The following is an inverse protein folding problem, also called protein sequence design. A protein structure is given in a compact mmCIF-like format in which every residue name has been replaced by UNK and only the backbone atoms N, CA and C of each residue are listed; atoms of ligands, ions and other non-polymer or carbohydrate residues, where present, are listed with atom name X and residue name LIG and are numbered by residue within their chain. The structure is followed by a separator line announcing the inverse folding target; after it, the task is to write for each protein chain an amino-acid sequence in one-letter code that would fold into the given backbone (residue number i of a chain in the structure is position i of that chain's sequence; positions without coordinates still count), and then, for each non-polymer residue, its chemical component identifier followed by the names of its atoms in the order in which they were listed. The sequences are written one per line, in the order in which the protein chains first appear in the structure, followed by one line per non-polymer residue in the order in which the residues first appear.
data_IF_804924509327
#
_entry.id   IF_804924509327
#
_cell.length_a   1.000
_cell.length_b   1.000
_cell.length_c   1.000
_cell.angle_alpha   90.00
_cell.angle_beta   90.00
_cell.angle_gamma   90.00
#
_symmetry.space_group_name_H-M   'P 1'
#
loop_
_entity.id
_entity.type
_entity.pdbx_description
1 polymer ?
#
# COMPACT_ATOMS: atom_id res chain seq x y z
N UNK A 1 -1.90 -40.96 30.13
CA UNK A 1 -1.77 -39.81 29.15
C UNK A 1 -0.09 -40.52 28.97
N UNK A 2 0.21 -39.68 27.69
CA UNK A 2 1.43 -39.43 27.57
C UNK A 2 1.42 -38.94 25.22
N UNK A 3 1.92 -37.91 25.47
CA UNK A 3 2.46 -37.15 24.06
C UNK A 3 2.90 -37.69 23.22
N UNK A 4 2.69 -38.22 21.97
CA UNK A 4 3.24 -37.94 20.67
C UNK A 4 2.36 -37.55 19.42
N UNK A 5 2.18 -36.54 19.30
CA UNK A 5 1.40 -35.83 18.22
C UNK A 5 2.93 -35.23 17.71
N UNK A 6 3.61 -35.73 16.38
CA UNK A 6 4.35 -34.90 15.51
C UNK A 6 4.45 -35.38 14.55
N UNK A 7 3.16 -34.41 13.82
CA UNK A 7 3.01 -34.12 12.50
C UNK A 7 4.10 -33.72 11.75
N UNK A 8 4.97 -34.43 11.48
CA UNK A 8 5.87 -33.90 10.54
C UNK A 8 5.36 -33.18 9.38
N UNK A 9 5.91 -31.60 9.30
CA UNK A 9 5.09 -31.11 8.45
C UNK A 9 6.57 -30.49 8.00
N UNK A 10 6.56 -31.46 6.48
CA UNK A 10 8.04 -31.10 5.69
C UNK A 10 7.22 -29.65 4.92
N UNK A 11 9.02 -29.09 5.59
CA UNK A 11 9.17 -28.01 4.91
C UNK A 11 8.94 -27.19 3.56
N UNK A 12 7.64 -27.02 3.58
CA UNK A 12 7.52 -26.35 1.88
C UNK A 12 8.62 -25.88 1.33
N UNK A 13 9.57 -25.85 0.91
CA UNK A 13 10.58 -25.08 0.03
C UNK A 13 9.78 -24.55 -1.28
N UNK A 14 8.83 -23.64 -1.10
CA UNK A 14 8.42 -22.66 -2.06
C UNK A 14 9.10 -21.66 -2.06
N UNK A 15 9.95 -21.73 -2.82
CA UNK A 15 10.81 -20.58 -3.39
C UNK A 15 9.94 -19.66 -4.40
N UNK A 16 8.52 -19.06 -4.00
CA UNK A 16 8.40 -18.06 -4.76
C UNK A 16 8.67 -16.96 -4.79
N UNK A 17 9.91 -16.53 -5.81
CA UNK A 17 10.12 -15.40 -6.60
C UNK A 17 8.85 -14.67 -6.61
N UNK A 18 8.40 -13.76 -6.17
CA UNK A 18 7.86 -12.95 -6.41
C UNK A 18 7.90 -11.57 -6.85
N UNK A 19 8.64 -11.62 -8.11
CA UNK A 19 8.81 -10.67 -8.96
C UNK A 19 7.68 -9.95 -9.42
N UNK A 20 6.96 -9.40 -8.47
CA UNK A 20 6.06 -8.20 -8.72
C UNK A 20 6.45 -6.92 -9.01
N UNK A 21 6.54 -6.33 -10.06
CA UNK A 21 6.95 -4.73 -10.41
C UNK A 21 5.79 -4.34 -9.61
N UNK A 22 6.37 -4.13 -8.06
CA UNK A 22 5.72 -3.14 -7.25
C UNK A 22 5.54 -2.39 -7.87
N UNK A 23 4.03 -1.50 -8.39
CA UNK A 23 3.82 0.08 -8.92
C UNK A 23 3.74 0.09 -7.59
N UNK A 24 5.09 1.63 -7.82
CA UNK A 24 5.44 2.59 -6.45
C UNK A 24 4.24 2.99 -6.55
N UNK A 25 3.19 2.81 -5.17
CA UNK A 25 2.36 3.93 -4.48
C UNK A 25 3.08 4.64 -3.96
N UNK A 26 2.83 6.05 -4.15
CA UNK A 26 3.41 7.41 -3.22
C UNK A 26 2.05 7.64 -2.62
N UNK A 27 2.23 8.48 -1.50
CA UNK A 27 1.56 8.78 -0.47
C UNK A 27 2.16 10.23 -0.14
N UNK A 28 1.23 11.34 -0.34
CA UNK A 28 1.98 12.70 0.04
C UNK A 28 0.97 13.18 1.00
N UNK A 29 0.94 13.46 2.14
CA UNK A 29 0.71 14.41 2.93
C UNK A 29 0.62 15.93 3.15
N UNK A 30 -0.44 16.85 2.62
CA UNK A 30 -0.48 18.16 2.62
C UNK A 30 -0.73 18.38 4.19
N UNK A 31 0.03 19.34 4.78
CA UNK A 31 -0.41 20.23 5.92
C UNK A 31 -0.86 21.73 6.11
N UNK A 32 -1.70 22.07 7.01
CA UNK A 32 -1.95 23.00 6.99
C UNK A 32 -0.56 23.99 8.16
N UNK A 33 -0.93 25.21 8.42
CA UNK A 33 0.44 26.40 8.68
C UNK A 33 -0.23 25.61 10.50
N UNK A 34 -0.74 24.91 10.94
CA UNK A 34 -1.07 24.17 12.25
C UNK A 34 0.00 22.77 12.14
N UNK A 35 -0.10 22.66 11.53
CA UNK A 35 0.53 21.13 10.96
C UNK A 35 -0.73 19.64 11.47
N UNK A 36 -2.07 20.19 10.77
CA UNK A 36 -2.61 19.17 10.72
C UNK A 36 -3.22 18.82 9.38
N UNK A 37 -3.32 17.61 8.89
CA UNK A 37 -3.08 16.96 7.31
C UNK A 37 -4.79 17.60 6.93
N UNK A 38 -4.05 18.25 5.67
CA UNK A 38 -5.57 18.92 5.15
C UNK A 38 -6.21 17.95 3.97
N UNK A 39 -4.72 17.49 3.26
CA UNK A 39 -5.28 16.31 1.90
C UNK A 39 -4.06 15.21 1.62
N UNK A 40 -4.74 14.41 1.15
CA UNK A 40 -3.77 13.00 0.34
C UNK A 40 -3.47 13.24 -0.23
N UNK A 41 -2.30 13.51 -0.93
CA UNK A 41 -2.26 12.78 -2.46
C UNK A 41 -1.58 11.45 -2.70
N UNK A 42 -1.89 10.79 -3.87
CA UNK A 42 -1.42 9.73 -4.17
C UNK A 42 -1.69 8.98 -5.29
N UNK A 43 0.29 9.28 -5.99
CA UNK A 43 0.54 8.86 -7.16
C UNK A 43 0.72 7.55 -7.42
N UNK A 44 -0.27 6.50 -8.39
CA UNK A 44 -0.43 5.00 -8.60
C UNK A 44 -0.62 5.27 -9.78
N UNK A 45 -0.17 4.15 -10.77
CA UNK A 45 -0.06 3.85 -12.15
C UNK A 45 -0.21 4.83 -13.04
N UNK A 46 0.33 5.82 -12.83
CA UNK A 46 0.55 6.90 -14.11
C UNK A 46 -0.56 7.80 -13.68
N UNK A 47 -1.58 7.99 -12.59
CA UNK A 47 -2.78 8.77 -12.25
C UNK A 47 -1.75 9.65 -10.67
N UNK A 48 -2.61 10.45 -10.23
CA UNK A 48 -2.87 11.23 -9.03
C UNK A 48 -4.17 11.45 -9.05
N UNK A 49 -4.27 11.26 -7.38
CA UNK A 49 -5.57 11.15 -6.67
C UNK A 49 -5.45 11.94 -5.55
N UNK A 50 -6.28 13.05 -5.61
CA UNK A 50 -6.52 13.69 -4.31
C UNK A 50 -7.73 13.53 -3.34
N UNK A 51 -7.41 13.48 -1.88
CA UNK A 51 -8.09 12.70 -1.08
C UNK A 51 -8.23 14.06 -0.09
N UNK A 52 -9.53 14.68 0.39
CA UNK A 52 -9.37 15.63 1.70
C UNK A 52 -8.55 14.64 3.10
N UNK A 53 -8.63 15.06 3.80
CA UNK A 53 -8.72 14.41 5.40
C UNK A 53 -8.98 13.54 5.56
N UNK A 54 -9.88 13.13 5.13
CA UNK A 54 -11.20 11.82 5.49
C UNK A 54 -10.82 10.94 4.19
N UNK A 55 -10.05 10.57 3.53
CA UNK A 55 -9.39 10.12 2.68
C UNK A 55 -11.29 9.71 1.60
N UNK A 56 -11.71 11.06 1.52
CA UNK A 56 -13.04 11.00 0.23
C UNK A 56 -12.22 11.89 -0.86
N UNK A 57 -12.38 10.97 -1.94
CA UNK A 57 -11.85 11.67 -3.12
C UNK A 57 -12.63 12.82 -3.89
N UNK A 58 -11.37 13.83 -3.77
CA UNK A 58 -11.41 15.55 -4.18
C UNK A 58 -11.60 15.22 -5.67
N UNK A 59 -10.11 14.58 -6.56
CA UNK A 59 -10.30 14.70 -7.61
C UNK A 59 -9.01 13.74 -8.20
N UNK A 60 -9.04 13.18 -9.22
CA UNK A 60 -8.65 12.07 -9.79
C UNK A 60 -7.57 12.50 -11.41
N UNK A 61 -7.01 12.55 -11.85
CA UNK A 61 -6.05 12.72 -12.96
C UNK A 61 -5.49 12.06 -13.55
N UNK A 62 -4.92 11.52 -14.81
CA UNK A 62 -3.81 11.29 -15.53
C UNK A 62 -2.41 11.87 -15.64
N UNK A 63 -1.30 11.33 -15.43
CA UNK A 63 -0.17 12.51 -15.31
C UNK A 63 -0.20 12.36 -17.02
N UNK A 64 0.08 13.43 -17.62
CA UNK A 64 0.49 13.41 -18.50
C UNK A 64 1.84 13.94 -18.81
N UNK A 65 2.94 13.39 -20.13
CA UNK A 65 4.17 13.84 -19.57
C UNK A 65 4.09 14.80 -21.12
#
# INVERSE_FOLDING_TARGET
MKRTAIILCLLIAGCGTVTGSRQERKTIDIYDTQGKIKEHVVIENGYITIYDKDWKTKEHGRIAY
#
